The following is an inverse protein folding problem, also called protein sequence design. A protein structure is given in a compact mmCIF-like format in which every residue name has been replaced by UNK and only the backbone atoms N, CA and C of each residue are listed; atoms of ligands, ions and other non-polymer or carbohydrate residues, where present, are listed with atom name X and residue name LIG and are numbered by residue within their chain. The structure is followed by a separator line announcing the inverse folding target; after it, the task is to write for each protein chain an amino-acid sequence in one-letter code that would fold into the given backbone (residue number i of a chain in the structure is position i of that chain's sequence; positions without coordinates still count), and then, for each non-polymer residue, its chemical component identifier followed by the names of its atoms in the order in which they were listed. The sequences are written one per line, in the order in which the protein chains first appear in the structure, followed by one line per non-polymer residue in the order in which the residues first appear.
data_IF_673837921055
#
_entry.id   IF_673837921055
#
_cell.length_a   1.000
_cell.length_b   1.000
_cell.length_c   1.000
_cell.angle_alpha   90.00
_cell.angle_beta   90.00
_cell.angle_gamma   90.00
#
_symmetry.space_group_name_H-M   'P 1'
#
loop_
_entity.id
_entity.type
_entity.pdbx_description
1 polymer ?
#
# COMPACT_ATOMS: atom_id res chain seq x y z
N UNK A 1 -13.01 33.20 43.53
CA UNK A 1 -11.61 33.22 42.42
C UNK A 1 -11.37 31.73 42.15
N UNK A 2 -10.72 31.07 40.78
CA UNK A 2 -10.87 31.37 39.67
C UNK A 2 -11.25 30.47 38.65
N UNK A 3 -11.58 30.72 37.95
CA UNK A 3 -11.30 29.86 36.28
C UNK A 3 -11.49 28.46 36.24
N UNK A 4 -12.70 27.19 35.72
CA UNK A 4 -12.88 27.84 33.68
C UNK A 4 -11.57 27.35 32.83
N UNK A 5 -11.80 26.23 32.84
CA UNK A 5 -11.39 25.81 31.18
C UNK A 5 -9.96 24.52 31.11
N UNK A 6 -10.30 23.70 30.71
CA UNK A 6 -9.68 22.78 29.19
C UNK A 6 -10.43 22.19 29.19
N UNK A 7 -11.92 22.02 28.44
CA UNK A 7 -12.42 21.67 27.17
C UNK A 7 -11.40 21.57 26.07
N UNK A 8 -11.09 20.69 25.34
CA UNK A 8 -10.81 21.08 24.12
C UNK A 8 -9.94 19.32 23.65
N UNK A 9 -10.59 18.45 22.83
CA UNK A 9 -11.27 18.20 22.04
C UNK A 9 -10.44 19.08 21.08
N UNK A 10 -9.04 17.93 20.25
CA UNK A 10 -8.56 18.08 19.11
C UNK A 10 -8.94 16.28 18.47
N UNK A 11 -10.02 16.13 18.06
CA UNK A 11 -10.38 15.11 17.86
C UNK A 11 -10.12 16.15 15.93
N UNK A 12 -8.49 15.54 15.31
CA UNK A 12 -8.17 15.53 14.60
C UNK A 12 -8.40 14.13 14.12
N UNK A 13 -8.62 14.25 12.87
CA UNK A 13 -8.86 13.05 11.90
C UNK A 13 -8.49 12.05 12.58
N UNK A 14 -8.27 10.77 12.54
CA UNK A 14 -7.65 9.79 12.83
C UNK A 14 -7.39 9.17 11.68
N UNK A 15 -6.40 10.04 10.85
CA UNK A 15 -5.23 9.23 10.02
C UNK A 15 -4.65 8.53 10.97
N UNK A 16 -5.42 7.15 10.78
CA UNK A 16 -4.68 5.92 11.33
C UNK A 16 -2.83 6.06 10.93
N UNK A 17 -1.79 6.06 11.69
CA UNK A 17 -1.18 6.13 11.13
C UNK A 17 -0.60 4.75 10.84
N UNK A 18 -0.96 4.55 9.58
CA UNK A 18 -0.77 3.11 9.07
C UNK A 18 1.17 2.67 9.30
N UNK A 19 1.57 2.26 10.19
CA UNK A 19 2.59 1.18 10.86
C UNK A 19 3.40 0.99 8.95
N UNK A 20 3.38 1.84 8.10
CA UNK A 20 4.49 2.18 6.91
C UNK A 20 5.91 1.43 7.50
N UNK A 21 6.65 0.65 7.33
CA UNK A 21 7.67 0.26 7.52
C UNK A 21 8.80 0.77 6.75
N UNK A 22 9.26 0.90 5.12
CA UNK A 22 9.18 1.37 4.69
C UNK A 22 8.66 2.37 3.50
N UNK A 23 8.98 3.33 2.27
CA UNK A 23 8.93 3.41 1.34
C UNK A 23 10.20 3.16 0.26
N UNK A 24 9.13 2.24 -0.62
CA UNK A 24 9.98 1.74 -1.68
C UNK A 24 9.41 2.41 -3.12
N UNK A 25 10.42 2.78 -4.43
CA UNK A 25 10.08 2.81 -5.21
C UNK A 25 10.07 2.42 -6.16
N UNK A 26 8.84 1.65 -7.22
CA UNK A 26 8.33 1.28 -8.09
C UNK A 26 9.43 0.55 -8.92
N UNK A 27 10.66 0.88 -9.27
CA UNK A 27 11.89 1.08 -9.95
C UNK A 27 12.82 0.01 -9.15
N UNK A 28 12.72 -0.49 -8.25
CA UNK A 28 13.45 -1.37 -7.28
C UNK A 28 12.54 -2.44 -7.17
N UNK A 29 11.30 -2.67 -7.54
CA UNK A 29 9.98 -3.54 -7.35
C UNK A 29 10.16 -4.72 -8.65
N UNK A 30 10.01 -5.70 -8.62
CA UNK A 30 9.69 -6.60 -9.34
C UNK A 30 8.55 -6.57 -10.37
N UNK A 31 8.13 -6.18 -11.45
CA UNK A 31 7.14 -5.84 -12.09
C UNK A 31 6.96 -7.62 -13.10
N UNK A 32 5.73 -8.32 -12.67
CA UNK A 32 5.37 -9.33 -13.24
C UNK A 32 4.30 -8.89 -14.17
N UNK A 33 4.27 -9.04 -15.35
CA UNK A 33 2.96 -8.75 -16.99
C UNK A 33 2.41 -9.21 -16.50
N UNK A 34 2.86 -10.57 -16.45
CA UNK A 34 1.22 -11.99 -16.38
C UNK A 34 0.29 -11.48 -15.82
N UNK A 35 0.55 -11.32 -14.59
CA UNK A 35 -0.43 -10.91 -13.23
C UNK A 35 -0.24 -9.80 -13.05
N UNK A 36 0.39 -8.79 -13.80
CA UNK A 36 0.15 -7.12 -13.47
C UNK A 36 0.21 -6.50 -11.95
N UNK A 37 0.89 -7.45 -11.45
CA UNK A 37 1.82 -7.53 -10.01
C UNK A 37 3.09 -7.07 -9.64
N UNK A 38 3.01 -5.92 -8.64
CA UNK A 38 4.93 -5.53 -8.44
C UNK A 38 4.73 -6.27 -6.74
N UNK A 39 6.44 -7.14 -7.16
CA UNK A 39 6.95 -8.04 -5.88
C UNK A 39 8.03 -7.36 -5.72
N UNK A 40 8.21 -7.51 -3.91
CA UNK A 40 9.40 -7.19 -3.44
C UNK A 40 9.89 -8.21 -2.56
N UNK A 41 11.24 -8.56 -2.22
CA UNK A 41 11.83 -9.40 -1.41
C UNK A 41 11.51 -8.87 0.07
N UNK A 42 10.79 -9.08 1.32
CA UNK A 42 10.54 -9.03 2.41
C UNK A 42 11.94 -9.22 3.38
N UNK A 43 12.29 -8.84 3.99
CA UNK A 43 13.20 -9.25 5.36
C UNK A 43 12.84 -10.23 5.93
N UNK A 44 11.77 -10.71 6.15
CA UNK A 44 10.88 -11.57 7.21
C UNK A 44 11.23 -13.10 6.26
N UNK A 45 11.76 -13.05 5.07
CA UNK A 45 11.84 -14.72 3.81
C UNK A 45 10.66 -14.53 3.54
N UNK A 46 9.53 -13.82 3.18
CA UNK A 46 8.08 -13.74 2.04
C UNK A 46 8.01 -12.51 1.09
N UNK A 47 7.16 -12.31 0.75
CA UNK A 47 7.61 -11.03 -0.82
C UNK A 47 6.47 -9.81 -0.42
N UNK A 48 6.34 -8.88 -0.61
CA UNK A 48 5.44 -8.04 -0.76
C UNK A 48 4.94 -7.86 -2.21
N UNK A 49 3.42 -8.07 -1.69
CA UNK A 49 2.83 -7.84 -3.84
C UNK A 49 1.94 -6.51 -3.40
N UNK A 50 1.61 -5.93 -4.84
CA UNK A 50 0.89 -5.18 -5.09
C UNK A 50 0.21 -5.33 -6.37
N UNK A 51 -1.13 -4.76 -6.66
CA UNK A 51 -1.32 -4.76 -7.75
C UNK A 51 -1.18 -3.11 -9.14
N UNK A 52 -1.04 -3.25 -9.78
CA UNK A 52 -0.88 -2.35 -10.70
C UNK A 52 -2.22 -1.72 -11.07
N UNK A 53 -3.09 -2.11 -10.85
CA UNK A 53 -4.55 -1.78 -10.79
C UNK A 53 -4.68 -0.67 -9.47
N UNK A 54 -4.07 -1.11 -8.21
CA UNK A 54 -4.67 -0.74 -6.96
C UNK A 54 -3.52 0.73 -7.31
N UNK A 55 -1.92 0.68 -7.13
CA UNK A 55 -1.47 1.66 -7.83
C UNK A 55 -1.98 2.91 -8.33
N UNK A 56 -2.80 2.69 -9.75
CA UNK A 56 -3.25 3.40 -10.38
C UNK A 56 -4.89 3.76 -9.69
N UNK A 57 -5.45 3.27 -8.98
CA UNK A 57 -6.36 4.23 -8.27
C UNK A 57 -6.09 5.02 -7.22
N UNK A 58 -4.42 4.93 -6.76
CA UNK A 58 -3.57 5.94 -5.82
C UNK A 58 -3.60 4.68 -4.63
N UNK A 59 -3.91 3.46 -4.49
CA UNK A 59 -3.07 2.99 -3.48
C UNK A 59 -2.08 2.05 -3.48
N UNK A 60 -0.90 2.94 -2.91
CA UNK A 60 0.18 2.92 -3.23
C UNK A 60 0.80 1.70 -1.59
N UNK A 61 -0.12 0.72 -1.07
CA UNK A 61 -0.10 0.15 -0.21
C UNK A 61 0.10 -1.40 -0.54
N UNK A 62 1.83 -1.73 -0.40
CA UNK A 62 1.80 -3.03 -0.80
C UNK A 62 1.82 -4.00 0.65
N UNK A 63 1.36 -4.71 0.74
CA UNK A 63 0.96 -5.87 1.76
C UNK A 63 1.60 -7.16 1.61
N UNK A 64 2.79 -7.88 2.84
CA UNK A 64 3.10 -9.24 2.65
C UNK A 64 2.27 -10.03 3.59
N UNK A 65 2.12 -11.05 2.84
CA UNK A 65 0.66 -11.83 3.84
C UNK A 65 1.23 -12.76 4.81
N UNK A 66 2.77 -12.96 5.08
CA UNK A 66 3.56 -13.82 6.38
C UNK A 66 3.33 -12.38 7.15
N UNK A 67 4.20 -11.21 7.28
CA UNK A 67 4.07 -10.53 8.07
C UNK A 67 3.60 -9.40 8.21
N UNK A 68 2.22 -9.10 7.77
CA UNK A 68 1.39 -7.79 8.02
C UNK A 68 1.65 -6.35 7.84
N UNK A 69 3.07 -6.26 7.59
CA UNK A 69 3.79 -5.60 7.31
C UNK A 69 3.42 -4.83 6.00
N UNK A 70 3.14 -2.98 6.20
CA UNK A 70 2.57 -2.19 4.91
C UNK A 70 4.10 -1.72 4.83
N UNK A 71 3.98 -1.54 3.24
CA UNK A 71 4.79 -1.01 2.81
C UNK A 71 4.59 0.18 1.60
N UNK A 72 4.75 1.54 1.50
CA UNK A 72 4.18 2.75 0.79
C UNK A 72 5.58 2.38 -0.58
N UNK A 73 4.79 2.62 -1.98
CA UNK A 73 5.22 2.21 -3.06
C UNK A 73 5.00 3.79 -3.69
N UNK A 74 6.30 4.30 -3.91
CA UNK A 74 6.54 5.83 -4.32
C UNK A 74 6.33 5.41 -6.20
N UNK A 75 5.29 5.62 -6.55
CA UNK A 75 5.51 5.67 -8.24
C UNK A 75 5.31 7.52 -8.66
N UNK A 76 5.38 7.43 -10.04
CA UNK A 76 5.17 8.64 -10.86
C UNK A 76 4.47 7.91 -12.15
N UNK A 77 2.97 9.10 -12.29
CA UNK A 77 2.42 8.23 -13.56
C UNK A 77 3.38 8.56 -15.09
N UNK A 78 4.09 8.63 -14.90
CA UNK A 78 5.07 8.55 -16.14
C UNK A 78 6.20 6.78 -15.65
N UNK A 79 6.09 6.71 -15.05
CA UNK A 79 6.96 4.93 -14.88
C UNK A 79 5.66 3.72 -15.03
N UNK A 80 4.42 4.37 -14.75
CA UNK A 80 3.27 3.49 -15.14
C UNK A 80 2.92 3.15 -16.85
N UNK A 81 3.22 2.00 -17.17
CA UNK A 81 2.74 1.53 -18.53
C UNK A 81 1.33 2.03 -18.64
N UNK A 82 1.03 2.58 -19.74
CA UNK A 82 -0.37 3.14 -20.49
C UNK A 82 -1.07 1.98 -20.54
N UNK A 83 -2.26 2.09 -20.06
CA UNK A 83 -3.49 0.68 -20.14
C UNK A 83 -3.08 -0.50 -20.96
N UNK A 84 -3.15 -1.54 -20.29
CA UNK A 84 -4.77 -2.33 -20.33
C UNK A 84 -5.34 -2.39 -19.17
N UNK A 85 -6.63 -2.02 -19.17
CA UNK A 85 -7.46 -2.49 -17.81
C UNK A 85 -7.86 -3.91 -17.92
N UNK A 86 -7.64 -4.14 -16.58
CA UNK A 86 -8.35 -5.77 -16.51
C UNK A 86 -7.83 -6.32 -15.22
N UNK A 87 -8.82 -5.55 -14.42
CA UNK A 87 -9.70 -6.73 -13.38
C UNK A 87 -9.19 -7.76 -12.71
N UNK A 88 -8.29 -7.71 -12.24
CA UNK A 88 -7.99 -9.31 -11.73
C UNK A 88 -8.13 -9.84 -10.25
N UNK A 89 -9.43 -10.61 -10.51
CA UNK A 89 -10.63 -10.98 -9.50
C UNK A 89 -10.22 -11.61 -8.27
N UNK A 90 -10.28 -11.40 -6.92
CA UNK A 90 -9.50 -12.27 -5.68
C UNK A 90 -10.86 -13.55 -5.98
N UNK A 91 -10.26 -14.36 -6.56
CA UNK A 91 -11.05 -15.88 -6.29
C UNK A 91 -10.11 -16.59 -5.55
N UNK A 92 -10.34 -15.68 -3.89
CA UNK A 92 -10.67 -16.16 -2.63
C UNK A 92 -11.08 -17.81 -2.93
N UNK A 93 -10.50 -18.79 -3.55
CA UNK A 93 -10.55 -20.10 -3.12
C UNK A 93 -11.04 -20.60 -1.36
N UNK A 94 -12.12 -20.44 -0.75
CA UNK A 94 -12.50 -20.90 0.26
C UNK A 94 -13.01 -23.38 -0.25
N UNK A 95 -11.85 -23.19 0.24
CA UNK A 95 -12.12 -24.95 0.59
C UNK A 95 -12.20 -25.13 1.84
#
# INVERSE_FOLDING_TARGET
MKLTGASSSSSAAAAEELDIYDEIEIEDMTYDSTLQIYHYPCPCGDRFEVAIADLRQGEDIAVCPSCSLMIRVIFEVEDLPAEEDGESKQEKEKV
#
